data_IF_103429681676
#
_entry.id   IF_103429681676
#
_cell.length_a   1.000
_cell.length_b   1.000
_cell.length_c   1.000
_cell.angle_alpha   90.00
_cell.angle_beta   90.00
_cell.angle_gamma   90.00
#
_symmetry.space_group_name_H-M   'P 1'
#
loop_
_entity.id
_entity.type
_entity.pdbx_description
1 polymer ?
#
# COMPACT_ATOMS: atom_id res chain seq x y z
N UNK A 1 19.40 25.84 -29.51
CA UNK A 1 18.20 24.89 -30.08
C UNK A 1 18.52 23.82 -29.93
N UNK A 2 17.66 23.16 -28.61
CA UNK A 2 18.22 21.80 -28.12
C UNK A 2 16.90 21.26 -28.37
N UNK A 3 16.65 20.13 -29.70
CA UNK A 3 15.52 19.41 -29.68
C UNK A 3 15.17 18.16 -29.05
N UNK A 4 14.18 18.93 -28.10
CA UNK A 4 13.27 17.95 -27.06
C UNK A 4 12.64 16.95 -28.06
N UNK A 5 13.32 16.05 -28.60
CA UNK A 5 12.54 14.65 -29.28
C UNK A 5 11.57 13.67 -28.33
N UNK A 6 10.22 14.44 -28.61
CA UNK A 6 9.13 13.43 -27.60
C UNK A 6 9.37 12.20 -27.91
N UNK A 7 9.90 11.51 -27.28
CA UNK A 7 9.67 10.27 -27.22
C UNK A 7 8.73 9.70 -27.02
N UNK A 8 8.46 8.97 -28.34
CA UNK A 8 7.37 7.82 -28.00
C UNK A 8 7.90 6.85 -27.05
N UNK A 9 6.54 6.40 -25.88
CA UNK A 9 7.21 5.30 -25.54
C UNK A 9 7.03 4.17 -25.65
N UNK A 10 8.57 4.27 -25.81
CA UNK A 10 9.01 2.58 -26.28
C UNK A 10 8.77 1.70 -25.13
N UNK A 11 8.06 0.33 -25.27
CA UNK A 11 8.17 -0.53 -25.08
C UNK A 11 9.51 -0.79 -24.21
N UNK A 12 9.74 -0.92 -22.67
CA UNK A 12 10.38 -1.04 -21.70
C UNK A 12 11.23 -2.11 -22.23
N UNK A 13 12.98 -1.95 -22.50
CA UNK A 13 13.61 -3.23 -22.51
C UNK A 13 13.75 -3.79 -21.33
N UNK A 14 13.30 -5.22 -21.53
CA UNK A 14 13.55 -6.06 -20.61
C UNK A 14 15.00 -6.82 -20.01
N UNK A 15 15.01 -7.09 -19.05
CA UNK A 15 16.58 -7.98 -18.55
C UNK A 15 16.58 -8.65 -17.63
N UNK A 16 17.20 -10.08 -17.85
CA UNK A 16 17.46 -11.53 -17.17
C UNK A 16 18.93 -11.59 -16.03
N UNK A 17 18.53 -11.45 -14.81
CA UNK A 17 19.99 -11.96 -14.36
C UNK A 17 20.50 -12.94 -14.47
N UNK A 18 21.16 -13.56 -14.76
CA UNK A 18 22.10 -14.62 -15.48
C UNK A 18 23.73 -14.73 -14.44
N UNK A 19 24.04 -13.08 -13.68
CA UNK A 19 25.14 -13.84 -12.85
C UNK A 19 24.96 -14.93 -11.98
N UNK A 20 25.92 -15.84 -12.04
CA UNK A 20 26.21 -16.58 -10.69
C UNK A 20 26.48 -15.57 -9.26
N UNK A 21 26.02 -15.88 -8.39
CA UNK A 21 26.47 -15.16 -7.03
C UNK A 21 24.91 -13.90 -7.03
N UNK A 22 24.34 -13.76 -8.39
CA UNK A 22 23.63 -12.62 -8.20
C UNK A 22 24.39 -11.12 -8.30
N UNK A 23 24.13 -10.30 -8.63
CA UNK A 23 24.39 -8.36 -9.02
C UNK A 23 24.13 -7.49 -7.99
N UNK A 24 25.00 -7.02 -7.56
CA UNK A 24 25.16 -5.81 -6.52
C UNK A 24 24.47 -4.28 -7.12
N UNK A 25 22.98 -4.22 -6.32
CA UNK A 25 22.18 -3.31 -7.21
C UNK A 25 23.07 -1.85 -5.94
N UNK A 26 23.13 -0.96 -6.89
CA UNK A 26 23.57 0.54 -6.46
C UNK A 26 22.39 1.97 -6.18
N UNK A 27 22.36 2.53 -5.41
CA UNK A 27 21.60 3.94 -5.11
C UNK A 27 21.71 4.45 -6.25
N UNK A 28 22.88 4.58 -6.87
CA UNK A 28 22.84 5.87 -7.85
C UNK A 28 23.58 5.60 -8.83
N UNK A 29 23.52 5.98 -9.99
CA UNK A 29 23.97 6.07 -11.42
C UNK A 29 26.07 5.49 -10.63
N UNK A 30 26.29 6.07 -10.08
CA UNK A 30 28.39 6.01 -9.69
C UNK A 30 28.72 4.86 -9.72
N UNK A 31 29.54 4.49 -9.74
CA UNK A 31 30.55 3.20 -8.80
C UNK A 31 30.46 3.42 -7.54
N UNK A 32 31.03 4.44 -7.41
CA UNK A 32 31.33 4.76 -5.78
C UNK A 32 29.92 4.93 -5.02
N UNK A 33 29.10 4.68 -5.62
CA UNK A 33 27.51 5.08 -4.78
C UNK A 33 27.42 4.03 -3.67
N UNK A 34 26.68 3.96 -2.58
CA UNK A 34 26.81 3.11 -2.03
C UNK A 34 25.37 1.36 -2.23
N UNK A 35 25.95 0.45 -1.88
CA UNK A 35 25.94 -0.69 -2.44
C UNK A 35 24.54 -0.63 -1.35
N UNK A 36 23.04 -1.46 -2.23
CA UNK A 36 22.10 -1.65 -1.43
C UNK A 36 22.40 -3.15 -0.67
N UNK A 37 21.74 -3.62 0.63
CA UNK A 37 22.30 -4.66 1.15
C UNK A 37 21.85 -5.55 0.40
N UNK A 38 20.90 -5.77 -0.57
CA UNK A 38 20.21 -6.79 -1.41
C UNK A 38 20.77 -6.48 -2.71
N UNK A 39 20.58 -8.07 -2.82
CA UNK A 39 21.30 -8.37 -4.52
C UNK A 39 20.29 -8.65 -5.32
N UNK A 40 20.35 -8.41 -6.99
CA UNK A 40 19.36 -9.59 -7.60
C UNK A 40 20.15 -10.84 -8.30
N UNK A 41 19.12 -11.64 -7.61
CA UNK A 41 19.35 -13.07 -7.54
C UNK A 41 19.74 -13.34 -9.51
N UNK A 42 20.08 -14.81 -10.03
CA UNK A 42 20.06 -15.06 -10.98
C UNK A 42 18.43 -15.25 -10.98
N UNK A 43 18.27 -15.35 -12.20
CA UNK A 43 16.78 -15.27 -12.91
C UNK A 43 15.85 -14.29 -12.68
N UNK A 44 16.28 -13.32 -11.97
CA UNK A 44 15.60 -11.97 -11.67
C UNK A 44 15.04 -11.10 -13.06
N UNK A 45 14.09 -11.03 -12.92
CA UNK A 45 13.58 -10.18 -14.49
C UNK A 45 13.30 -8.77 -14.04
N UNK A 46 14.03 -7.83 -15.02
CA UNK A 46 13.96 -6.13 -14.32
C UNK A 46 13.59 -5.56 -15.77
N UNK A 47 13.30 -4.45 -15.73
CA UNK A 47 12.90 -3.84 -16.78
C UNK A 47 13.61 -2.11 -16.74
N UNK A 48 13.89 -1.68 -18.26
CA UNK A 48 15.29 -0.68 -18.05
C UNK A 48 14.38 0.53 -18.22
N UNK A 49 14.52 1.43 -16.86
CA UNK A 49 13.91 2.55 -16.48
C UNK A 49 14.92 3.62 -17.48
N UNK A 50 16.00 3.23 -17.58
CA UNK A 50 17.28 4.59 -18.11
C UNK A 50 18.48 3.61 -18.74
N UNK A 51 18.97 3.73 -19.66
CA UNK A 51 20.93 3.70 -19.71
C UNK A 51 21.36 4.75 -19.74
N UNK A 52 22.62 4.96 -18.96
CA UNK A 52 23.57 6.26 -18.72
C UNK A 52 25.54 5.21 -19.04
N UNK A 53 25.75 5.51 -20.19
CA UNK A 53 27.04 4.74 -20.22
C UNK A 53 26.44 3.08 -19.80
N UNK A 54 27.45 2.44 -18.91
CA UNK A 54 27.01 1.09 -18.60
C UNK A 54 26.20 0.84 -17.54
N UNK A 55 25.52 1.95 -16.84
CA UNK A 55 24.91 1.99 -15.78
C UNK A 55 23.30 1.76 -16.16
N UNK A 56 22.67 0.91 -15.55
CA UNK A 56 21.03 0.50 -15.63
C UNK A 56 20.25 0.36 -14.61
N UNK A 57 19.72 1.58 -14.82
CA UNK A 57 18.79 1.93 -13.86
C UNK A 57 17.61 0.79 -14.15
N UNK A 58 17.03 0.36 -13.43
CA UNK A 58 15.55 -0.32 -13.37
C UNK A 58 14.32 -0.54 -12.64
N UNK A 59 13.79 -1.20 -12.68
CA UNK A 59 13.06 -1.54 -11.86
C UNK A 59 12.36 -3.48 -12.11
N UNK A 60 12.39 -3.84 -10.68
CA UNK A 60 12.30 -5.25 -10.36
C UNK A 60 10.76 -5.88 -11.07
N UNK A 61 10.98 -6.46 -11.93
CA UNK A 61 9.41 -7.06 -12.11
C UNK A 61 9.03 -8.37 -11.79
N UNK A 62 10.36 -9.47 -11.89
CA UNK A 62 10.11 -10.69 -10.71
C UNK A 62 11.10 -10.70 -10.21
N UNK A 63 11.09 -11.76 -9.57
CA UNK A 63 12.38 -12.31 -8.59
C UNK A 63 12.44 -11.92 -6.81
N UNK A 64 13.22 -11.71 -6.18
CA UNK A 64 13.68 -11.17 -5.05
C UNK A 64 14.47 -10.31 -5.37
N UNK A 65 15.20 -9.01 -3.94
CA UNK A 65 15.98 -8.01 -4.56
C UNK A 65 15.39 -6.41 -4.18
N UNK A 66 16.51 -5.35 -4.44
CA UNK A 66 16.03 -4.50 -4.49
C UNK A 66 14.82 -4.12 -5.21
N UNK A 67 13.57 -3.61 -5.31
CA UNK A 67 12.66 -2.84 -6.47
C UNK A 67 12.78 -1.92 -7.50
N UNK A 68 13.81 -1.08 -7.14
CA UNK A 68 14.34 -0.49 -7.97
C UNK A 68 16.08 0.49 -7.87
N UNK A 69 16.81 0.17 -8.44
CA UNK A 69 18.56 0.74 -8.45
C UNK A 69 19.27 0.57 -9.64
N UNK A 70 19.83 1.00 -9.06
CA UNK A 70 21.36 0.92 -10.40
C UNK A 70 22.40 -0.37 -10.31
N UNK A 71 22.77 -1.26 -11.86
CA UNK A 71 23.59 -1.81 -11.73
C UNK A 71 24.75 -1.56 -12.78
N UNK A 72 25.48 -2.25 -12.97
CA UNK A 72 26.55 -2.16 -14.33
C UNK A 72 26.05 -3.62 -15.40
N UNK A 73 26.18 -2.91 -16.30
CA UNK A 73 25.81 -4.22 -17.29
C UNK A 73 27.08 -4.94 -18.12
N UNK A 74 28.19 -3.87 -17.49
CA UNK A 74 29.74 -4.63 -17.72
C UNK A 74 29.69 -5.70 -17.70
N UNK A 75 31.11 -6.93 -18.32
CA UNK A 75 31.04 -7.89 -18.12
C UNK A 75 32.33 -7.84 -16.90
N UNK A 76 31.68 -8.32 -15.37
CA UNK A 76 32.29 -8.32 -14.32
C UNK A 76 33.17 -9.68 -14.76
N UNK A 77 34.39 -9.51 -14.50
CA UNK A 77 35.43 -10.92 -15.26
C UNK A 77 35.09 -11.40 -16.59
N UNK A 78 34.57 -10.49 -17.80
CA UNK A 78 34.71 -10.84 -18.90
C UNK A 78 33.28 -11.86 -19.19
N UNK A 79 32.53 -12.09 -17.84
CA UNK A 79 31.25 -12.42 -18.31
C UNK A 79 29.86 -11.72 -18.00
N UNK A 80 29.15 -12.13 -19.20
CA UNK A 80 27.97 -11.20 -19.44
C UNK A 80 27.24 -11.57 -18.09
N UNK A 81 26.64 -10.63 -16.84
CA UNK A 81 25.55 -10.28 -15.59
C UNK A 81 24.40 -10.43 -16.23
N UNK A 82 23.75 -9.73 -17.22
CA UNK A 82 22.29 -9.91 -18.02
C UNK A 82 22.17 -10.03 -19.14
N UNK A 83 21.30 -11.02 -19.44
CA UNK A 83 20.68 -10.99 -21.01
C UNK A 83 19.43 -10.22 -21.12
N UNK A 84 19.39 -9.73 -22.19
CA UNK A 84 18.01 -9.05 -23.20
C UNK A 84 16.99 -9.83 -23.21
N UNK A 85 16.17 -10.09 -22.36
CA UNK A 85 15.00 -10.40 -22.98
C UNK A 85 13.74 -10.11 -23.69
N UNK A 86 13.71 -9.96 -24.95
CA UNK A 86 12.93 -10.10 -26.05
C UNK A 86 11.53 -10.21 -25.34
N UNK A 87 10.52 -9.39 -25.14
CA UNK A 87 9.10 -9.43 -25.42
C UNK A 87 8.98 -10.36 -25.98
N UNK A 88 8.73 -11.75 -25.49
CA UNK A 88 8.04 -12.77 -26.42
C UNK A 88 7.34 -12.35 -27.26
N UNK A 89 7.24 -12.78 -28.16
CA UNK A 89 6.47 -12.23 -29.71
C UNK A 89 5.09 -12.91 -29.12
N UNK A 90 4.62 -12.46 -28.40
CA UNK A 90 3.42 -13.43 -28.36
C UNK A 90 2.85 -13.48 -29.69
N UNK A 91 2.80 -14.31 -29.84
CA UNK A 91 2.04 -15.56 -31.34
C UNK A 91 0.59 -14.83 -30.92
N UNK A 92 0.72 -13.56 -31.57
CA UNK A 92 -0.97 -12.73 -31.85
C UNK A 92 -1.98 -14.31 -31.60
N UNK A 93 -2.51 -14.34 -30.12
CA UNK A 93 -3.39 -15.77 -30.66
C UNK A 93 -4.83 -14.66 -31.12
N UNK A 94 -4.31 -14.51 -32.41
CA UNK A 94 -5.83 -14.39 -33.16
C UNK A 94 -6.91 -14.32 -32.49
N UNK A 95 -7.68 -13.99 -31.44
CA UNK A 95 -8.48 -14.51 -30.97
C UNK A 95 -9.72 -14.08 -32.53
N UNK A 96 -10.15 -16.01 -32.29
CA UNK A 96 -11.00 -16.56 -32.89
C UNK A 96 -12.34 -15.52 -33.09
N UNK A 97 -12.21 -14.65 -34.42
CA UNK A 97 -13.16 -13.73 -34.88
C UNK A 97 -14.82 -13.84 -34.38
N UNK A 98 -15.73 -13.67 -33.50
CA UNK A 98 -16.81 -14.00 -32.47
C UNK A 98 -17.94 -15.25 -33.55
N UNK A 99 -17.61 -15.04 -34.93
CA UNK A 99 -18.28 -15.87 -35.83
C UNK A 99 -17.61 -17.22 -35.92
N UNK A 100 -16.52 -17.40 -35.51
CA UNK A 100 -15.75 -18.40 -35.48
C UNK A 100 -16.35 -19.62 -34.53
N UNK A 101 -16.77 -18.93 -33.29
CA UNK A 101 -16.82 -19.81 -31.89
C UNK A 101 -18.43 -19.77 -32.11
N UNK A 102 -19.02 -19.10 -32.49
CA UNK A 102 -20.79 -19.54 -32.48
C UNK A 102 -21.04 -20.76 -33.42
N UNK A 103 -20.14 -21.18 -34.50
CA UNK A 103 -19.99 -22.51 -35.51
C UNK A 103 -19.66 -23.62 -34.35
N UNK A 104 -19.06 -23.09 -34.29
CA UNK A 104 -18.05 -24.63 -33.04
C UNK A 104 -18.55 -25.10 -31.82
N UNK A 105 -19.73 -24.12 -31.28
CA UNK A 105 -19.96 -24.82 -29.90
C UNK A 105 -21.39 -25.57 -30.43
N UNK A 106 -21.80 -25.86 -31.64
CA UNK A 106 -23.39 -26.06 -31.91
C UNK A 106 -23.14 -28.30 -32.11
N UNK A 107 -21.33 -28.51 -31.92
CA UNK A 107 -21.47 -30.35 -32.22
C UNK A 107 -20.52 -30.42 -31.31
N UNK A 108 -20.33 -30.85 -29.78
CA UNK A 108 -19.65 -31.23 -29.22
C UNK A 108 -20.38 -31.88 -27.91
N UNK A 109 -20.07 -33.31 -27.65
CA UNK A 109 -20.56 -33.75 -26.51
C UNK A 109 -20.31 -33.47 -25.26
N UNK A 110 -21.04 -33.14 -24.14
CA UNK A 110 -20.47 -32.65 -23.07
C UNK A 110 -20.17 -33.58 -22.12
N UNK A 111 -18.45 -33.01 -22.45
CA UNK A 111 -17.38 -33.65 -21.10
C UNK A 111 -16.90 -32.12 -20.14
N UNK A 112 -17.16 -32.64 -19.12
CA UNK A 112 -16.63 -32.09 -18.08
C UNK A 112 -15.73 -31.72 -17.72
N UNK A 113 -14.56 -30.48 -18.19
CA UNK A 113 -13.48 -30.43 -17.70
C UNK A 113 -13.10 -28.77 -18.16
N UNK A 114 -14.32 -27.78 -18.08
CA UNK A 114 -13.65 -26.62 -17.97
C UNK A 114 -14.46 -25.68 -16.66
N UNK A 115 -14.27 -25.96 -15.73
CA UNK A 115 -14.52 -25.12 -14.55
C UNK A 115 -13.48 -23.77 -14.99
N UNK A 116 -14.22 -22.56 -15.27
CA UNK A 116 -13.54 -21.32 -15.27
C UNK A 116 -13.54 -21.29 -13.69
N UNK A 117 -12.39 -20.18 -13.79
CA UNK A 117 -12.15 -20.36 -11.88
C UNK A 117 -13.09 -18.96 -11.59
N UNK A 118 -14.18 -19.43 -11.26
CA UNK A 118 -14.78 -18.22 -10.65
C UNK A 118 -13.84 -18.13 -9.25
N UNK A 119 -12.84 -17.44 -9.11
CA UNK A 119 -12.38 -17.08 -7.64
C UNK A 119 -13.48 -16.51 -6.45
N UNK A 120 -13.78 -17.50 -6.05
CA UNK A 120 -15.52 -17.34 -5.25
C UNK A 120 -14.87 -16.99 -3.65
N UNK A 121 -15.25 -15.62 -3.40
CA UNK A 121 -15.45 -15.59 -1.70
C UNK A 121 -15.07 -16.64 -0.49
N UNK A 122 -13.77 -17.00 -0.88
CA UNK A 122 -12.90 -18.07 -0.10
C UNK A 122 -13.30 -17.34 1.12
N UNK A 123 -12.98 -18.23 2.27
CA UNK A 123 -12.96 -17.76 3.65
C UNK A 123 -11.86 -17.12 3.91
N UNK A 124 -12.12 -16.27 4.98
CA UNK A 124 -10.43 -15.65 5.40
C UNK A 124 -10.01 -16.79 6.68
N UNK A 125 -9.01 -17.19 6.90
CA UNK A 125 -8.34 -17.82 7.76
C UNK A 125 -7.20 -16.66 9.03
N UNK A 126 -7.40 -16.80 9.74
CA UNK A 126 -6.50 -16.62 10.81
C UNK A 126 -5.52 -17.68 10.91
N UNK A 127 -3.86 -17.25 11.29
CA UNK A 127 -3.24 -18.27 11.87
C UNK A 127 -3.22 -18.12 13.76
N UNK A 128 -3.22 -19.54 14.17
CA UNK A 128 -3.45 -19.74 15.68
C UNK A 128 -2.39 -19.94 16.01
N UNK A 129 -1.51 -20.60 15.08
CA UNK A 129 -0.15 -21.66 15.79
C UNK A 129 0.95 -20.82 16.08
N UNK A 130 1.38 -20.52 17.11
CA UNK A 130 2.35 -20.18 18.09
C UNK A 130 3.79 -19.76 17.28
N UNK A 131 3.75 -21.10 16.64
CA UNK A 131 5.36 -21.56 15.67
C UNK A 131 5.38 -20.90 14.58
N UNK A 132 4.05 -20.68 13.92
CA UNK A 132 3.55 -20.47 12.55
C UNK A 132 3.54 -21.56 11.58
N UNK A 133 2.78 -21.47 10.68
CA UNK A 133 2.51 -22.96 9.73
C UNK A 133 3.56 -23.10 8.38
N UNK A 134 4.18 -24.16 8.86
CA UNK A 134 4.88 -24.67 7.27
C UNK A 134 4.14 -24.71 5.81
N UNK A 135 4.58 -23.66 5.21
CA UNK A 135 4.03 -24.09 3.71
C UNK A 135 4.37 -24.94 2.84
N UNK A 136 3.69 -25.78 2.04
CA UNK A 136 4.15 -26.57 1.10
C UNK A 136 3.79 -26.12 -0.27
N UNK A 137 4.63 -26.26 -1.63
CA UNK A 137 4.04 -25.92 -2.65
C UNK A 137 3.33 -26.50 -3.48
N UNK A 138 2.96 -27.95 -2.75
CA UNK A 138 1.85 -28.65 -3.38
C UNK A 138 1.10 -29.94 -2.13
N UNK A 139 -0.33 -29.76 -2.65
CA UNK A 139 -1.47 -30.38 -1.42
C UNK A 139 -0.97 -31.58 -0.49
N UNK A 140 -0.20 -32.75 -1.24
CA UNK A 140 0.60 -33.82 -0.95
C UNK A 140 1.36 -33.41 0.61
N UNK A 141 1.64 -33.83 1.53
CA UNK A 141 2.37 -33.85 3.36
C UNK A 141 3.47 -34.07 2.76
N UNK A 142 4.03 -35.05 1.92
CA UNK A 142 4.90 -35.25 1.15
C UNK A 142 5.65 -34.16 0.45
N UNK A 143 4.69 -33.43 -0.24
CA UNK A 143 5.60 -32.27 -0.95
C UNK A 143 6.30 -31.38 -0.43
N UNK A 144 7.23 -30.98 -1.72
CA UNK A 144 8.48 -29.57 -1.21
C UNK A 144 7.86 -28.71 -0.02
N UNK A 145 8.82 -28.01 1.11
CA UNK A 145 8.15 -27.33 2.03
C UNK A 145 8.83 -26.45 1.28
N UNK A 146 8.46 -24.76 1.52
CA UNK A 146 8.72 -23.23 1.28
C UNK A 146 9.18 -23.56 2.64
N UNK A 147 10.96 -22.63 2.43
CA UNK A 147 11.39 -22.16 3.50
C UNK A 147 10.85 -21.47 4.56
N UNK A 148 9.97 -20.49 4.13
CA UNK A 148 9.58 -19.72 5.08
C UNK A 148 8.28 -20.30 5.59
N UNK A 149 8.34 -19.97 6.69
CA UNK A 149 6.57 -20.23 7.51
C UNK A 149 5.36 -18.91 7.15
N UNK A 150 4.41 -19.34 7.67
CA UNK A 150 3.26 -18.50 7.89
C UNK A 150 3.17 -17.80 9.19
N UNK A 151 4.05 -16.53 9.96
CA UNK A 151 4.01 -16.26 11.14
C UNK A 151 1.92 -16.32 11.53
N UNK A 152 2.12 -16.51 13.01
CA UNK A 152 1.06 -16.32 13.75
C UNK A 152 0.45 -15.20 13.95
N UNK A 153 -1.26 -15.34 13.53
CA UNK A 153 -2.03 -14.00 13.45
C UNK A 153 -2.04 -13.72 11.85
N UNK A 154 -1.33 -13.87 11.16
CA UNK A 154 -1.72 -13.60 9.40
C UNK A 154 -2.73 -14.31 9.31
N UNK A 155 -3.48 -13.61 8.77
CA UNK A 155 -5.03 -13.52 7.92
C UNK A 155 -4.35 -14.22 6.33
N UNK A 156 -4.94 -15.32 6.06
CA UNK A 156 -4.74 -15.48 4.52
C UNK A 156 -6.33 -15.83 4.10
N UNK A 157 -6.17 -15.76 2.69
CA UNK A 157 -7.56 -16.07 1.87
C UNK A 157 -7.79 -17.47 1.17
N UNK A 158 -8.69 -17.92 1.41
CA UNK A 158 -9.23 -19.33 0.72
C UNK A 158 -8.96 -19.47 -0.64
N UNK A 159 -8.18 -20.09 -1.12
CA UNK A 159 -8.32 -20.51 -2.75
C UNK A 159 -8.83 -22.14 -2.78
N UNK A 160 -8.81 -23.18 -2.01
CA UNK A 160 -9.02 -24.28 -2.33
C UNK A 160 -9.11 -24.83 -0.80
N UNK A 161 -9.85 -25.60 -0.04
CA UNK A 161 -9.66 -26.71 1.25
C UNK A 161 -10.32 -27.96 0.54
N UNK A 162 -9.29 -28.86 0.10
CA UNK A 162 -9.46 -30.56 0.47
C UNK A 162 -8.95 -31.27 1.65
N UNK A 163 -9.96 -31.75 2.31
CA UNK A 163 -9.73 -32.54 3.43
C UNK A 163 -9.03 -31.36 4.86
N UNK A 164 -7.96 -31.96 5.59
CA UNK A 164 -7.37 -31.18 6.01
C UNK A 164 -6.22 -30.37 5.91
N UNK A 165 -6.06 -29.87 4.32
CA UNK A 165 -5.20 -29.05 3.53
C UNK A 165 -5.98 -28.07 3.16
N UNK A 166 -5.58 -26.55 3.42
CA UNK A 166 -6.04 -24.97 3.13
C UNK A 166 -4.83 -25.07 1.63
N UNK A 167 -5.17 -25.02 0.75
CA UNK A 167 -4.62 -24.07 -0.50
C UNK A 167 -5.11 -22.44 0.31
N UNK A 168 -4.33 -21.59 0.16
CA UNK A 168 -3.84 -19.98 0.31
C UNK A 168 -3.07 -18.81 -0.51
N UNK A 169 -3.96 -17.95 -0.29
CA UNK A 169 -3.47 -16.63 -0.83
C UNK A 169 -3.44 -15.69 -0.03
N UNK A 170 -1.89 -15.08 0.29
CA UNK A 170 -1.46 -14.22 1.84
C UNK A 170 -1.76 -12.94 0.47
N UNK A 171 -2.28 -11.96 1.38
CA UNK A 171 -2.39 -10.74 0.65
C UNK A 171 -1.60 -9.89 2.10
N UNK A 172 -0.82 -10.52 2.83
CA UNK A 172 0.00 -9.51 3.70
C UNK A 172 1.72 -10.56 2.77
N UNK A 173 2.47 -9.28 3.30
CA UNK A 173 4.00 -9.37 2.82
C UNK A 173 4.84 -9.91 3.74
N UNK A 174 4.01 -10.54 4.82
CA UNK A 174 4.73 -11.18 6.03
C UNK A 174 4.41 -12.90 5.53
N UNK A 175 5.51 -13.59 5.05
CA UNK A 175 5.68 -15.01 4.51
C UNK A 175 5.26 -15.07 3.24
N UNK A 176 5.43 -16.64 3.26
CA UNK A 176 4.93 -16.97 1.54
C UNK A 176 3.63 -16.79 1.19
N UNK A 177 3.41 -15.85 -0.36
CA UNK A 177 2.18 -15.05 -1.02
C UNK A 177 1.41 -16.22 -1.11
N UNK A 178 1.57 -17.55 -1.25
CA UNK A 178 0.60 -18.57 -1.44
C UNK A 178 1.52 -20.16 -0.92
N UNK A 179 0.25 -20.91 -1.07
CA UNK A 179 1.03 -22.15 -1.13
C UNK A 179 -0.46 -23.46 -0.18
N UNK A 180 0.24 -24.64 0.60
CA UNK A 180 -0.43 -25.48 0.90
C UNK A 180 -0.29 -25.39 2.50
N UNK A 181 -1.02 -25.17 3.37
CA UNK A 181 -0.90 -24.98 5.27
C UNK A 181 -2.11 -26.60 5.01
N UNK A 182 -1.72 -27.05 6.59
CA UNK A 182 -2.49 -27.86 7.10
C UNK A 182 -3.66 -27.06 7.77
N UNK A 183 -4.97 -27.46 8.11
CA UNK A 183 -5.70 -26.82 9.11
C UNK A 183 -6.10 -27.29 10.36
N UNK A 184 -5.35 -28.30 10.32
CA UNK A 184 -5.14 -29.45 11.60
C UNK A 184 -3.74 -30.36 11.51
N UNK A 185 -3.53 -30.23 13.06
CA UNK A 185 -2.19 -31.20 13.31
C UNK A 185 -2.39 -31.70 14.68
N UNK A 186 -2.21 -33.30 14.80
CA UNK A 186 -2.70 -34.05 16.12
C UNK A 186 -4.09 -33.65 16.52
N UNK A 187 -4.97 -33.31 16.12
CA UNK A 187 -5.85 -32.96 16.86
C UNK A 187 -6.57 -31.18 17.07
N UNK A 188 -5.47 -30.77 16.67
CA UNK A 188 -5.06 -28.98 17.22
C UNK A 188 -5.30 -27.99 16.17
N UNK A 189 -6.72 -27.40 16.10
CA UNK A 189 -6.68 -26.87 14.91
C UNK A 189 -5.95 -25.40 14.72
N UNK A 190 -4.98 -25.09 13.49
CA UNK A 190 -4.05 -24.43 13.16
C UNK A 190 -4.12 -23.07 12.52
N UNK A 191 -5.71 -23.25 12.28
CA UNK A 191 -6.19 -22.29 11.51
C UNK A 191 -7.76 -21.51 11.76
N UNK A 192 -7.82 -20.69 12.50
CA UNK A 192 -9.45 -20.51 12.42
C UNK A 192 -9.95 -19.81 11.59
N UNK A 193 -10.96 -20.12 10.89
CA UNK A 193 -11.71 -19.23 9.86
C UNK A 193 -12.45 -18.11 10.64
N UNK A 194 -12.26 -17.16 9.63
CA UNK A 194 -12.98 -15.53 10.47
C UNK A 194 -14.19 -16.03 9.78
N UNK A 195 -15.75 -15.60 10.61
CA UNK A 195 -16.97 -15.80 10.38
C UNK A 195 -17.02 -14.53 9.02
N UNK A 196 -17.22 -14.98 7.69
CA UNK A 196 -17.54 -14.06 6.58
C UNK A 196 -18.63 -13.18 7.02
N UNK A 197 -18.38 -11.91 6.82
CA UNK A 197 -19.62 -11.01 7.61
C UNK A 197 -21.09 -11.72 6.57
N UNK A 198 -21.49 -12.29 6.68
CA UNK A 198 -22.96 -12.74 6.38
C UNK A 198 -23.52 -11.28 6.24
N UNK A 199 -24.23 -11.42 5.00
CA UNK A 199 -25.05 -9.74 4.87
C UNK A 199 -25.83 -9.50 5.68
N UNK A 200 -25.91 -7.70 5.99
CA UNK A 200 -26.23 -7.48 7.03
C UNK A 200 -27.52 -7.42 6.96
N UNK A 201 -28.32 -7.84 5.84
CA UNK A 201 -29.78 -8.52 6.05
C UNK A 201 -30.64 -9.50 6.87
N UNK A 202 -29.15 -10.57 7.46
CA UNK A 202 -30.13 -11.46 7.87
C UNK A 202 -29.45 -11.40 9.69
N UNK A 203 -28.47 -10.56 9.97
CA UNK A 203 -27.82 -10.29 11.23
C UNK A 203 -29.32 -9.97 12.39
N UNK A 204 -30.21 -9.04 12.11
CA UNK A 204 -30.87 -8.19 12.71
C UNK A 204 -31.74 -9.32 13.65
N UNK A 205 -32.48 -10.19 13.27
CA UNK A 205 -33.44 -11.24 13.41
C UNK A 205 -32.85 -11.49 14.76
N UNK A 206 -31.54 -12.49 14.89
CA UNK A 206 -31.05 -13.46 16.02
C UNK A 206 -30.81 -12.31 17.19
N UNK A 207 -30.24 -11.26 16.98
CA UNK A 207 -29.90 -10.47 18.14
C UNK A 207 -30.94 -10.15 19.08
N UNK A 208 -32.46 -9.62 17.97
CA UNK A 208 -33.64 -9.49 18.91
C UNK A 208 -33.96 -10.55 20.30
N UNK A 209 -34.01 -12.16 20.24
CA UNK A 209 -34.39 -12.83 20.80
C UNK A 209 -33.65 -13.58 21.99
N UNK A 210 -31.94 -12.99 22.37
CA UNK A 210 -31.30 -13.22 23.18
C UNK A 210 -30.87 -12.62 24.18
N UNK A 211 -31.97 -11.37 24.68
CA UNK A 211 -31.46 -9.95 25.62
C UNK A 211 -32.47 -9.90 26.67
N UNK A 212 -33.06 -10.75 27.54
CA UNK A 212 -33.73 -10.82 28.43
C UNK A 212 -33.29 -12.15 29.60
N UNK A 213 -32.20 -12.47 30.37
CA UNK A 213 -31.63 -12.44 31.53
C UNK A 213 -30.45 -12.31 32.16
N UNK A 214 -30.58 -11.55 33.32
CA UNK A 214 -29.99 -11.24 34.10
C UNK A 214 -28.24 -12.06 33.82
N UNK A 215 -27.38 -11.29 33.89
CA UNK A 215 -26.15 -11.31 35.35
C UNK A 215 -25.44 -10.15 35.16
N UNK A 216 -25.30 -9.41 36.78
CA UNK A 216 -24.23 -8.56 36.92
C UNK A 216 -23.15 -9.46 37.72
N UNK A 217 -22.06 -8.86 36.73
CA UNK A 217 -20.56 -8.97 37.07
C UNK A 217 -19.50 -7.69 36.50
N UNK A 218 -19.22 -7.38 37.80
CA UNK A 218 -18.06 -6.47 37.24
C UNK A 218 -16.76 -7.08 37.27
N UNK A 219 -15.93 -6.66 36.29
CA UNK A 219 -14.20 -7.08 36.27
C UNK A 219 -13.48 -6.23 35.44
N UNK A 220 -12.59 -5.24 35.96
CA UNK A 220 -11.86 -4.78 35.54
C UNK A 220 -11.29 -5.37 34.71
N UNK A 221 -9.68 -4.58 33.80
CA UNK A 221 -8.51 -4.48 34.09
C UNK A 221 -8.16 -3.37 33.36
N UNK A 222 -7.20 -3.59 34.14
CA UNK A 222 -5.42 -2.72 34.29
C UNK A 222 -4.77 -2.18 32.72
N UNK A 223 -5.10 -0.64 32.89
CA UNK A 223 -4.39 0.49 31.84
C UNK A 223 -2.97 -0.45 31.44
N UNK A 224 -2.22 -0.93 30.20
CA UNK A 224 -1.47 -1.04 29.81
C UNK A 224 -0.66 0.79 29.95
N UNK A 225 0.83 0.63 29.93
CA UNK A 225 1.66 2.44 29.79
C UNK A 225 1.55 2.94 28.47
N UNK A 226 0.83 4.42 28.25
CA UNK A 226 0.91 4.57 26.72
C UNK A 226 2.31 5.18 26.26
N UNK A 227 3.18 4.45 26.62
CA UNK A 227 4.40 4.93 25.96
C UNK A 227 4.63 4.26 24.77
N UNK A 228 3.98 3.80 24.24
CA UNK A 228 4.27 3.23 22.82
C UNK A 228 3.19 3.63 21.46
N UNK A 229 2.15 4.36 21.46
CA UNK A 229 1.42 4.83 20.30
C UNK A 229 2.36 6.11 19.46
N UNK A 230 2.75 5.02 18.24
CA UNK A 230 3.30 6.29 17.67
C UNK A 230 2.26 6.58 16.97
N UNK A 231 1.87 7.89 16.89
CA UNK A 231 1.19 9.09 16.36
C UNK A 231 0.35 8.64 14.72
N UNK A 232 -0.67 8.29 14.58
CA UNK A 232 -1.11 8.74 13.25
C UNK A 232 -1.59 10.18 12.82
N UNK A 233 -0.72 10.41 11.36
CA UNK A 233 -1.02 11.33 10.62
C UNK A 233 -2.10 12.44 10.52
N UNK A 234 -0.60 13.83 11.33
CA UNK A 234 -1.21 15.26 11.37
C UNK A 234 -1.11 16.06 10.23
N UNK A 235 -0.80 15.31 9.11
CA UNK A 235 0.02 16.35 8.00
C UNK A 235 -1.59 16.96 6.96
N UNK A 236 -2.52 16.45 7.22
CA UNK A 236 -3.95 17.24 6.02
C UNK A 236 -4.75 18.38 7.35
N UNK A 237 -4.68 18.06 8.57
CA UNK A 237 -4.80 18.72 9.39
C UNK A 237 -3.80 20.30 9.23
N UNK A 238 -2.75 20.10 8.64
CA UNK A 238 -1.82 21.15 8.53
C UNK A 238 -2.24 21.98 7.35
N UNK A 239 -2.71 21.13 6.36
CA UNK A 239 -3.12 21.97 5.29
C UNK A 239 -4.08 22.83 5.53
N UNK A 240 -5.38 22.68 6.55
CA UNK A 240 -6.27 23.22 6.32
C UNK A 240 -5.69 24.78 7.03
N UNK A 241 -4.71 24.64 7.94
CA UNK A 241 -4.23 25.51 9.04
C UNK A 241 -3.02 26.31 7.91
N UNK A 242 -2.66 25.55 7.01
CA UNK A 242 -1.57 26.42 6.17
C UNK A 242 -2.42 28.07 5.19
N UNK A 243 -3.81 26.81 4.90
CA UNK A 243 -4.54 27.86 3.67
C UNK A 243 -5.72 28.65 4.79
N UNK A 244 -6.12 28.50 5.91
CA UNK A 244 -7.69 29.13 6.56
C UNK A 244 -6.97 30.13 7.48
N UNK A 245 -5.57 30.59 7.41
CA UNK A 245 -5.34 32.09 8.33
C UNK A 245 -5.01 33.02 7.71
N UNK A 246 -6.32 33.83 7.76
CA UNK A 246 -5.97 35.31 7.22
C UNK A 246 -5.11 35.58 8.23
N UNK A 247 -4.33 36.31 7.52
CA UNK A 247 -2.78 37.28 7.97
C UNK A 247 -2.84 38.58 8.76
N UNK A 248 -3.99 38.72 8.93
CA UNK A 248 -4.56 40.18 9.80
C UNK A 248 -5.16 40.86 10.87
N UNK A 249 -3.92 39.43 11.87
CA UNK A 249 -4.34 39.40 13.39
C UNK A 249 -3.09 38.67 13.43
N UNK A 250 -2.21 39.60 13.38
CA UNK A 250 -1.09 39.81 14.46
C UNK A 250 -0.59 41.02 15.17
N UNK A 251 -0.73 40.94 16.15
CA UNK A 251 -0.78 42.09 16.88
C UNK A 251 0.59 42.82 16.89
N UNK A 252 0.82 44.04 16.20
CA UNK A 252 2.39 44.47 16.09
C UNK A 252 3.04 44.74 17.31
N UNK A 253 2.59 44.66 18.97
CA UNK A 253 3.17 44.82 19.65
C UNK A 253 4.12 43.86 20.26
N UNK A 254 3.95 42.49 20.04
CA UNK A 254 5.41 41.79 20.47
C UNK A 254 6.63 41.71 19.90
N UNK A 255 7.32 41.86 21.46
CA UNK A 255 8.98 42.09 20.93
C UNK A 255 9.89 41.37 20.51
N UNK A 256 10.12 41.66 19.40
CA UNK A 256 11.05 40.57 19.19
C UNK A 256 12.91 40.06 19.73
N UNK A 257 12.92 39.22 20.11
CA UNK A 257 13.95 38.87 20.74
C UNK A 257 14.07 38.06 22.38
N UNK A 258 14.21 36.66 21.90
CA UNK A 258 14.70 36.07 23.10
C UNK A 258 15.55 34.68 22.08
N UNK A 259 16.48 34.47 22.31
CA UNK A 259 17.63 33.57 21.40
C UNK A 259 17.41 32.74 23.22
N UNK A 260 16.99 30.85 22.75
CA UNK A 260 16.70 29.55 23.26
C UNK A 260 18.12 29.00 22.68
N UNK A 261 19.19 28.40 23.00
CA UNK A 261 20.12 27.50 22.22
C UNK A 261 19.34 26.65 21.86
N UNK A 262 19.75 25.62 20.60
CA UNK A 262 19.70 24.34 19.85
C UNK A 262 19.26 22.95 20.24
N UNK A 263 18.37 22.25 21.01
CA UNK A 263 19.41 21.22 20.60
C UNK A 263 18.20 20.59 19.80
N UNK A 264 18.93 19.00 19.03
CA UNK A 264 18.38 18.51 17.75
C UNK A 264 17.03 17.85 18.33
N UNK A 265 16.36 18.41 17.20
CA UNK A 265 15.24 17.91 16.35
C UNK A 265 14.92 18.29 15.54
N UNK A 266 14.40 17.80 14.19
CA UNK A 266 14.27 18.47 13.11
C UNK A 266 13.12 19.40 13.21
N UNK A 267 13.31 20.94 13.24
CA UNK A 267 12.82 21.46 13.32
C UNK A 267 12.33 22.09 11.71
N UNK A 268 10.65 21.12 11.26
CA UNK A 268 10.15 21.17 9.76
C UNK A 268 10.15 22.89 9.40
N UNK A 269 10.60 23.47 8.76
CA UNK A 269 10.57 25.27 8.46
C UNK A 269 9.14 25.22 8.38
N UNK A 270 8.73 26.12 9.05
CA UNK A 270 7.24 27.21 8.57
C UNK A 270 7.33 27.27 7.62
N UNK A 271 6.36 27.13 6.42
CA UNK A 271 6.70 27.65 5.13
C UNK A 271 5.47 29.04 5.13
N UNK A 272 5.92 30.04 5.21
CA UNK A 272 4.62 31.13 4.91
C UNK A 272 3.69 31.62 4.37
N UNK A 273 2.40 31.46 4.90
CA UNK A 273 1.36 31.25 3.46
C UNK A 273 1.05 31.83 2.14
N UNK A 274 2.25 33.40 1.84
CA UNK A 274 2.57 33.60 0.28
C UNK A 274 3.42 32.38 -0.26
N UNK A 275 4.24 32.03 0.62
CA UNK A 275 5.08 30.36 -0.70
C UNK A 275 4.04 29.49 -0.67
N UNK A 276 2.77 29.03 -0.11
CA UNK A 276 2.56 28.13 -0.69
C UNK A 276 1.66 28.35 -1.96
N UNK A 277 1.74 27.49 -2.93
CA UNK A 277 1.25 26.80 -3.91
C UNK A 277 0.10 27.09 -4.01
N UNK A 278 -1.01 27.08 -5.28
CA UNK A 278 -2.19 27.46 -5.20
C UNK A 278 -2.61 26.16 -5.45
N UNK A 279 -3.77 25.74 -4.36
CA UNK A 279 -4.40 24.75 -4.11
C UNK A 279 -4.21 23.41 -5.27
N UNK A 280 -4.44 23.95 -6.32
CA UNK A 280 -4.54 23.86 -8.07
C UNK A 280 -3.55 23.02 -8.52
N UNK A 281 -2.23 23.51 -8.11
CA UNK A 281 -1.21 23.06 -8.01
C UNK A 281 0.01 22.67 -7.50
N UNK A 282 -1.40 22.00 -6.51
CA UNK A 282 -0.70 20.78 -5.65
C UNK A 282 -0.74 19.48 -6.96
N UNK A 283 -1.50 19.68 -7.83
CA UNK A 283 -1.67 18.15 -8.68
C UNK A 283 -0.23 18.10 -9.65
N UNK A 284 0.77 18.63 -9.40
CA UNK A 284 2.49 18.94 -10.00
C UNK A 284 3.13 18.79 -9.41
N UNK A 285 3.56 18.78 -7.78
CA UNK A 285 3.95 18.34 -6.82
C UNK A 285 4.85 17.00 -6.91
N UNK A 286 6.51 17.35 -6.76
CA UNK A 286 7.01 15.59 -6.19
C UNK A 286 6.91 15.51 -5.00
N UNK A 287 7.20 14.35 -4.59
CA UNK A 287 7.47 14.03 -2.98
C UNK A 287 8.27 14.89 -2.34
N UNK A 288 9.19 15.55 -2.75
CA UNK A 288 9.97 16.33 -2.05
C UNK A 288 8.81 17.55 -1.16
N UNK A 289 8.57 18.02 -2.81
CA UNK A 289 7.83 19.47 -2.28
C UNK A 289 6.52 19.08 -1.64
N UNK A 290 5.73 17.89 -1.65
CA UNK A 290 5.16 17.91 -0.26
C UNK A 290 5.10 17.76 0.89
N UNK A 291 6.71 17.36 1.04
CA UNK A 291 7.01 16.76 2.30
C UNK A 291 7.51 18.27 2.92
N UNK A 292 8.18 19.12 2.25
CA UNK A 292 9.02 19.96 1.96
C UNK A 292 7.71 21.09 2.60
N UNK A 293 6.97 21.75 1.51
CA UNK A 293 5.73 22.48 2.09
C UNK A 293 4.22 22.15 2.62
N UNK A 294 3.67 20.69 2.51
CA UNK A 294 2.98 20.24 3.32
C UNK A 294 3.16 19.19 4.60
N UNK A 295 4.35 19.13 4.77
CA UNK A 295 4.61 18.49 5.59
C UNK A 295 3.90 16.58 5.66
N UNK A 296 4.29 16.27 4.62
CA UNK A 296 3.21 15.04 4.41
C UNK A 296 4.91 13.90 5.01
N UNK A 297 4.32 13.11 5.51
CA UNK A 297 5.33 11.93 5.46
C UNK A 297 5.65 11.31 4.52
N UNK A 298 7.08 10.91 4.14
CA UNK A 298 7.53 10.24 2.88
C UNK A 298 6.57 8.97 2.44
N UNK A 299 5.71 8.26 3.07
CA UNK A 299 4.52 7.04 2.96
C UNK A 299 3.21 8.29 2.09
N UNK A 300 3.25 8.83 2.82
CA UNK A 300 2.21 9.68 2.48
C UNK A 300 2.08 10.95 1.19
N UNK A 301 3.56 10.89 1.21
CA UNK A 301 3.87 11.75 -0.24
C UNK A 301 4.46 11.28 -1.30
N UNK A 302 4.41 9.97 -1.23
CA UNK A 302 4.52 8.68 -2.41
C UNK A 302 3.33 8.67 -2.81
N UNK A 303 2.64 8.04 -1.90
CA UNK A 303 1.01 7.49 -2.18
C UNK A 303 -0.03 8.45 -3.12
N UNK A 304 0.46 10.26 -2.38
CA UNK A 304 -0.17 11.12 -3.58
C UNK A 304 0.31 11.39 -4.64
N UNK A 305 1.61 11.09 -5.20
CA UNK A 305 2.39 11.25 -6.18
C UNK A 305 2.04 9.93 -6.99
N UNK A 306 1.80 8.72 -6.69
CA UNK A 306 0.57 7.90 -7.16
C UNK A 306 -0.20 7.65 -7.92
N UNK A 307 -1.29 8.66 -7.40
CA UNK A 307 -2.61 8.74 -7.77
C UNK A 307 -2.84 9.48 -9.00
N UNK A 308 -3.50 8.63 -9.37
CA UNK A 308 -4.13 9.46 -10.80
C UNK A 308 -4.48 10.90 -10.90
N UNK A 309 -4.19 11.34 -11.88
CA UNK A 309 -5.03 12.93 -12.24
C UNK A 309 -5.74 13.03 -11.67
N UNK A 310 -7.21 12.44 -12.20
CA UNK A 310 -8.34 12.45 -11.84
C UNK A 310 -8.86 12.19 -9.96
N UNK A 311 -7.80 11.18 -9.51
CA UNK A 311 -7.91 10.94 -7.95
C UNK A 311 -7.60 12.26 -7.35
N UNK A 312 -6.28 13.26 -8.05
CA UNK A 312 -5.96 14.07 -7.11
C UNK A 312 -6.64 15.25 -7.06
N UNK A 313 -7.10 15.63 -8.64
CA UNK A 313 -8.31 16.17 -8.56
C UNK A 313 -9.41 16.47 -7.57
N UNK A 314 -9.82 15.71 -7.68
CA UNK A 314 -11.10 15.33 -6.87
C UNK A 314 -10.86 15.14 -5.62
N UNK A 315 -9.66 15.12 -4.65
CA UNK A 315 -9.21 15.27 -3.14
C UNK A 315 -8.91 16.59 -3.00
N UNK A 316 -8.44 17.50 -4.32
CA UNK A 316 -7.93 19.06 -4.05
C UNK A 316 -9.43 19.77 -3.78
N UNK A 317 -10.13 19.13 -5.03
CA UNK A 317 -11.75 19.75 -4.63
C UNK A 317 -12.42 19.89 -3.55
N UNK A 318 -12.56 18.32 -3.20
CA UNK A 318 -12.78 18.50 -1.59
C UNK A 318 -12.63 19.19 -0.87
N UNK A 319 -10.86 19.55 -0.35
CA UNK A 319 -10.22 19.88 0.11
C UNK A 319 -10.53 21.58 0.13
N UNK A 320 -10.65 22.18 -0.72
CA UNK A 320 -11.12 23.36 -1.39
C UNK A 320 -12.59 23.80 -0.76
N UNK A 321 -13.47 22.51 -1.05
CA UNK A 321 -15.07 22.54 -0.77
C UNK A 321 -14.62 22.87 0.59
N UNK A 322 -14.28 21.88 1.89
CA UNK A 322 -14.12 22.38 3.08
C UNK A 322 -12.93 23.67 3.51
N UNK A 323 -12.39 24.06 3.05
CA UNK A 323 -11.49 25.64 3.02
C UNK A 323 -12.40 26.43 3.15
N UNK A 324 -13.73 26.71 2.16
CA UNK A 324 -14.57 27.87 1.57
C UNK A 324 -15.87 27.06 2.45
N UNK A 325 -15.55 26.04 3.03
CA UNK A 325 -17.30 25.96 4.23
C UNK A 325 -17.02 26.85 5.48
N UNK A 326 -17.70 27.58 5.94
CA UNK A 326 -17.55 28.16 7.19
C UNK A 326 -17.51 27.04 8.53
N UNK A 327 -16.76 27.59 9.59
CA UNK A 327 -16.23 27.29 10.24
C UNK A 327 -17.56 25.65 10.83
N UNK A 328 -18.35 25.99 11.07
CA UNK A 328 -19.89 25.01 12.24
C UNK A 328 -20.21 24.20 10.51
N UNK A 329 -19.94 24.38 9.74
CA UNK A 329 -20.38 23.42 8.13
C UNK A 329 -19.26 22.31 8.13
N UNK A 330 -17.99 23.08 8.28
CA UNK A 330 -16.76 22.57 8.00
C UNK A 330 -16.78 21.45 9.32
N UNK A 331 -16.91 21.76 9.85
CA UNK A 331 -17.14 20.98 11.55
C UNK A 331 -17.64 19.52 10.93
N UNK A 332 -19.29 19.62 11.03
CA UNK A 332 -20.35 18.97 10.55
C UNK A 332 -20.02 18.07 9.40
N UNK A 333 -19.47 18.66 8.32
CA UNK A 333 -18.85 17.44 6.87
C UNK A 333 -17.68 16.97 7.43
N UNK A 334 -16.76 17.15 8.41
CA UNK A 334 -16.08 16.48 9.07
C UNK A 334 -16.21 14.92 10.33
N UNK A 335 -17.58 15.84 10.99
CA UNK A 335 -18.18 14.78 11.79
C UNK A 335 -18.74 13.55 10.36
N UNK A 336 -19.40 14.00 9.85
CA UNK A 336 -20.12 12.94 8.52
C UNK A 336 -19.15 12.39 8.01
N UNK A 337 -17.40 12.84 7.41
CA UNK A 337 -17.05 12.00 7.15
C UNK A 337 -16.45 10.44 8.28
N UNK A 338 -16.20 11.25 9.27
CA UNK A 338 -15.78 10.40 10.81
C UNK A 338 -17.55 9.15 11.08
N UNK A 339 -17.94 9.57 10.68
CA UNK A 339 -19.14 8.18 11.02
C UNK A 339 -19.43 7.32 9.47
N UNK A 340 -19.13 8.37 8.14
CA UNK A 340 -18.53 7.12 7.34
C UNK A 340 -17.28 6.52 7.08
N UNK A 341 -16.46 6.58 8.23
CA UNK A 341 -15.28 5.77 8.24
C UNK A 341 -15.08 4.22 8.68
N UNK A 342 -15.18 3.38 7.57
CA UNK A 342 -15.00 2.01 7.65
C UNK A 342 -14.00 1.28 9.11
N UNK A 343 -14.47 0.82 10.21
CA UNK A 343 -13.96 0.18 11.40
C UNK A 343 -12.34 0.34 11.61
N UNK A 344 -11.85 1.72 12.11
CA UNK A 344 -10.04 1.38 12.01
C UNK A 344 -9.87 2.53 13.12
N UNK A 345 -8.82 2.45 13.50
CA UNK A 345 -8.66 3.55 15.10
C UNK A 345 -8.46 4.88 14.14
N UNK A 346 -9.22 5.37 14.59
CA UNK A 346 -9.49 7.36 14.43
C UNK A 346 -8.58 8.00 15.32
N UNK A 347 -7.35 8.64 14.66
CA UNK A 347 -6.92 9.64 15.33
C UNK A 347 -7.35 10.81 16.10
N UNK A 348 -7.21 10.81 17.76
CA UNK A 348 -8.12 11.65 18.46
C UNK A 348 -7.75 13.26 18.55
N UNK A 349 -9.11 13.80 17.99
CA UNK A 349 -8.67 15.17 18.08
C UNK A 349 -8.43 16.02 19.47
N UNK A 350 -7.27 16.15 19.75
CA UNK A 350 -7.34 17.58 20.95
C UNK A 350 -8.13 18.23 20.76
N UNK A 351 -8.97 18.74 21.24
CA UNK A 351 -10.01 20.11 21.01
C UNK A 351 -9.34 20.96 21.77
N UNK A 352 -8.60 21.69 21.47
CA UNK A 352 -8.43 22.85 21.69
C UNK A 352 -9.13 24.01 20.99
N UNK A 353 -10.07 24.75 22.36
CA UNK A 353 -11.13 25.71 21.71
C UNK A 353 -10.91 27.31 20.90
N UNK A 354 -9.64 27.47 21.15
CA UNK A 354 -9.15 28.88 20.73
C UNK A 354 -9.23 29.13 19.12
N UNK A 355 -8.97 28.20 18.51
CA UNK A 355 -8.99 28.25 16.58
C UNK A 355 -10.00 27.86 15.79
N UNK A 356 -10.72 28.53 16.21
CA UNK A 356 -12.29 28.26 15.47
C UNK A 356 -12.07 28.24 13.52
N UNK A 357 -10.77 29.30 13.27
CA UNK A 357 -10.43 28.30 11.69
C UNK A 357 -9.86 27.06 11.26
N UNK A 358 -9.33 26.37 11.81
CA UNK A 358 -8.59 25.40 11.45
C UNK A 358 -9.56 23.93 11.50
N UNK A 359 -8.87 22.89 11.20
CA UNK A 359 -9.14 21.58 11.25
C UNK A 359 -8.51 20.77 12.29
N UNK A 360 -9.11 20.70 13.59
CA UNK A 360 -8.48 19.92 14.59
C UNK A 360 -7.02 19.11 14.16
N UNK A 361 -6.15 19.06 15.21
CA UNK A 361 -4.46 18.46 15.03
C UNK A 361 -5.04 17.01 14.87
N UNK A 362 -4.50 15.87 13.84
CA UNK A 362 -5.29 14.71 14.04
C UNK A 362 -6.20 14.45 12.90
N UNK A 363 -6.75 15.66 12.56
CA UNK A 363 -7.90 15.09 11.11
C UNK A 363 -7.04 14.74 10.05
N UNK A 364 -7.28 13.46 9.44
CA UNK A 364 -7.01 12.72 8.13
C UNK A 364 -8.16 13.00 7.23
N UNK A 365 -7.71 13.06 5.95
CA UNK A 365 -8.91 12.37 4.78
C UNK A 365 -8.24 11.34 4.51
N UNK A 366 -10.12 10.54 3.53
CA UNK A 366 -10.06 9.37 3.54
C UNK A 366 -9.14 8.60 2.46
N UNK A 367 -7.85 8.39 2.35
CA UNK A 367 -7.27 7.99 1.20
C UNK A 367 -7.93 6.84 0.80
N UNK A 368 -7.98 6.16 1.35
CA UNK A 368 -8.73 4.64 1.31
C UNK A 368 -10.32 4.60 0.14
N UNK A 369 -10.59 5.71 0.30
CA UNK A 369 -12.14 5.75 -0.51
C UNK A 369 -11.50 5.92 -2.21
N UNK A 370 -10.43 6.95 -2.47
CA UNK A 370 -9.56 6.62 -3.64
C UNK A 370 -8.98 5.84 -4.27
N UNK A 371 -8.24 5.12 -3.63
CA UNK A 371 -7.75 3.47 -3.69
C UNK A 371 -8.95 2.81 -4.76
N UNK A 372 -9.98 2.78 -4.16
CA UNK A 372 -10.72 1.47 -5.11
C UNK A 372 -11.32 2.06 -6.58
#
# INVERSE_FOLDING_TARGET
>A
RSRRRIAMAAASQRWKVIADGGIIVREAEQVSSRELRERLPQGAVIEELGLVGDSLHFRRISGIGPLTGWLGIGASHGKDTLVRVSPAKRKAISLPTEQSLAMQLAKRPSDKASQQLQMGTGGQWRVVSEEGLVVRRGQRMTSMKVPERLPPGVVVEEVEVVGNRLHFLNPSDMGPRSGWVSTMDKGQELLHRLAQPSDPATSFESIRKGFLSDSKVDLYPERLPESAFEKPLESWATLSRLYGRDVREIDPSLPIGTTVPAETMGRRRRVPREDLPPVDDLEHLDEGALMDLLGFDEVTAREFVGLSRAQKRKMIAEARALIEMGPEKRLEALENYRKAWPRGPFPELTSSVDEPNLLPPGSCFPYSRYLR
#
